data_IF_912326620052
#
_entry.id   IF_912326620052
#
_cell.length_a   1.000
_cell.length_b   1.000
_cell.length_c   1.000
_cell.angle_alpha   90.00
_cell.angle_beta   90.00
_cell.angle_gamma   90.00
#
_symmetry.space_group_name_H-M   'P 1'
#
loop_
_entity.id
_entity.type
_entity.pdbx_description
1 polymer ?
#
# COMPACT_ATOMS: atom_id res chain seq x y z
N UNK A 1 -69.04 52.19 34.34
CA UNK A 1 -67.87 51.60 34.17
C UNK A 1 -67.36 50.41 33.97
N UNK A 2 -66.97 50.71 32.89
CA UNK A 2 -65.96 49.38 32.02
C UNK A 2 -64.63 49.35 32.41
N UNK A 3 -64.40 48.16 32.89
CA UNK A 3 -63.11 47.88 33.66
C UNK A 3 -62.07 46.94 31.82
N UNK A 4 -61.60 47.17 31.04
CA UNK A 4 -60.58 46.53 30.25
C UNK A 4 -59.70 45.67 31.41
N UNK A 5 -59.66 44.65 30.82
CA UNK A 5 -58.50 43.48 31.27
C UNK A 5 -57.64 43.64 29.83
N UNK A 6 -56.23 43.74 30.09
CA UNK A 6 -55.16 43.25 29.44
C UNK A 6 -54.40 42.33 29.45
N UNK A 7 -54.55 41.05 29.00
CA UNK A 7 -54.24 39.66 28.72
C UNK A 7 -52.52 40.18 27.69
N UNK A 8 -51.71 39.85 28.79
CA UNK A 8 -50.48 39.61 28.13
C UNK A 8 -49.86 38.64 28.07
N UNK A 9 -49.80 38.52 26.20
CA UNK A 9 -49.39 37.18 25.66
C UNK A 9 -47.53 37.23 25.88
N UNK A 10 -47.13 36.14 26.69
CA UNK A 10 -45.53 36.18 26.82
C UNK A 10 -45.43 35.02 25.50
N UNK A 11 -44.79 35.86 24.34
CA UNK A 11 -44.17 35.25 23.59
C UNK A 11 -42.66 34.53 24.20
N UNK A 12 -42.97 33.13 24.08
CA UNK A 12 -41.66 32.33 24.72
C UNK A 12 -41.05 32.19 23.48
N UNK A 13 -40.10 32.82 23.00
CA UNK A 13 -39.11 32.63 21.40
C UNK A 13 -37.59 31.44 22.10
N UNK A 14 -38.25 30.44 21.69
CA UNK A 14 -36.93 29.27 21.73
C UNK A 14 -35.97 29.19 20.76
N UNK A 15 -35.25 29.47 20.89
CA UNK A 15 -34.25 29.53 20.53
C UNK A 15 -33.44 28.11 20.27
N UNK A 16 -33.38 27.87 19.08
CA UNK A 16 -32.71 26.20 18.50
C UNK A 16 -31.19 26.48 18.56
N UNK A 17 -30.87 26.16 19.26
CA UNK A 17 -29.39 26.39 18.95
C UNK A 17 -28.45 25.54 18.41
N UNK A 18 -28.46 24.89 16.93
CA UNK A 18 -27.95 24.28 16.38
C UNK A 18 -26.17 23.89 16.14
N UNK A 19 -25.91 23.33 17.22
CA UNK A 19 -25.11 22.52 17.46
C UNK A 19 -24.39 22.18 16.05
N UNK A 20 -23.63 23.07 14.90
CA UNK A 20 -23.17 22.44 14.11
C UNK A 20 -21.64 21.30 14.30
N UNK A 21 -21.66 20.10 14.99
CA UNK A 21 -20.76 19.52 14.68
C UNK A 21 -19.68 19.80 13.52
N UNK A 22 -18.58 20.03 13.75
CA UNK A 22 -17.46 20.29 12.57
C UNK A 22 -16.62 18.94 12.96
N UNK A 23 -17.20 18.13 12.08
CA UNK A 23 -16.13 17.11 12.13
C UNK A 23 -14.88 17.33 10.98
N UNK A 24 -13.64 18.21 12.27
CA UNK A 24 -12.49 17.92 11.69
C UNK A 24 -11.83 16.48 11.24
N UNK A 25 -11.62 16.25 9.81
CA UNK A 25 -10.74 15.25 9.82
C UNK A 25 -9.78 15.29 10.05
N UNK A 26 -9.60 14.64 11.21
CA UNK A 26 -8.12 14.48 11.58
C UNK A 26 -7.11 13.61 10.98
N UNK A 27 -6.00 14.47 10.69
CA UNK A 27 -5.41 13.38 9.80
C UNK A 27 -4.61 12.21 10.65
N UNK A 28 -4.32 11.23 9.80
CA UNK A 28 -4.69 9.85 10.76
C UNK A 28 -3.31 10.10 11.17
N UNK A 29 -3.16 10.02 12.58
CA UNK A 29 -2.03 10.28 13.22
C UNK A 29 -1.13 9.67 13.19
N UNK A 30 -1.24 8.06 12.60
CA UNK A 30 -0.66 6.98 12.55
C UNK A 30 0.37 6.72 10.85
N UNK A 31 -0.38 7.52 10.01
CA UNK A 31 0.27 7.57 8.55
C UNK A 31 1.53 8.49 8.77
N UNK A 32 2.93 8.49 8.02
CA UNK A 32 3.26 9.21 7.44
C UNK A 32 3.01 9.55 6.16
N UNK A 33 2.64 10.96 5.61
CA UNK A 33 2.12 11.26 4.47
C UNK A 33 3.43 11.27 3.28
N UNK A 34 3.05 10.85 2.10
CA UNK A 34 2.98 10.63 1.04
C UNK A 34 4.57 11.89 0.22
N UNK A 35 3.75 12.86 0.66
CA UNK A 35 4.68 14.28 0.26
C UNK A 35 5.69 14.59 1.69
N UNK A 36 5.51 13.93 2.42
CA UNK A 36 6.77 14.06 3.81
C UNK A 36 8.04 14.02 3.35
N UNK A 37 8.69 13.13 2.46
CA UNK A 37 9.23 12.24 2.36
C UNK A 37 9.96 11.36 3.21
N UNK A 38 9.37 10.31 4.02
CA UNK A 38 9.46 9.45 4.85
C UNK A 38 10.48 8.97 5.20
N UNK A 39 11.60 8.95 6.57
CA UNK A 39 12.67 8.48 6.06
C UNK A 39 13.55 8.57 4.64
N UNK A 40 13.05 10.15 4.28
CA UNK A 40 14.13 10.39 3.51
C UNK A 40 14.10 10.38 2.10
N UNK A 41 12.76 9.25 1.71
CA UNK A 41 12.46 8.96 0.37
C UNK A 41 11.18 9.02 0.21
N UNK A 42 10.72 9.33 -1.57
CA UNK A 42 8.90 9.43 -0.99
C UNK A 42 8.73 7.60 -1.65
N UNK A 43 7.73 7.45 -1.71
CA UNK A 43 7.12 6.44 -1.47
C UNK A 43 7.29 5.50 -2.80
N UNK A 44 7.58 6.41 -3.77
CA UNK A 44 7.99 5.77 -5.12
C UNK A 44 9.41 4.98 -5.11
N UNK A 45 10.13 5.89 -4.71
CA UNK A 45 11.44 5.57 -4.06
C UNK A 45 11.48 4.49 -3.26
N UNK A 46 10.75 4.10 -2.51
CA UNK A 46 10.64 3.14 -0.97
C UNK A 46 9.96 1.97 -1.96
N UNK A 47 9.15 1.84 -2.73
CA UNK A 47 8.47 0.78 -3.49
C UNK A 47 10.16 0.03 -4.32
N UNK A 48 10.16 0.97 -4.92
CA UNK A 48 11.82 0.55 -5.50
C UNK A 48 12.47 -0.02 -4.68
N UNK A 49 12.72 0.05 -3.24
CA UNK A 49 13.66 -0.32 -2.28
C UNK A 49 12.70 -1.76 -1.55
N UNK A 50 11.60 -1.75 -1.81
CA UNK A 50 10.61 -2.99 -1.60
C UNK A 50 11.28 -3.65 -2.11
N UNK A 51 10.88 -3.63 -3.43
CA UNK A 51 11.42 -5.22 -4.36
C UNK A 51 12.65 -5.57 -4.42
N UNK A 52 13.55 -4.19 -4.34
CA UNK A 52 15.22 -4.86 -3.86
C UNK A 52 15.27 -5.70 -3.14
N UNK A 53 14.61 -5.63 -1.90
CA UNK A 53 14.75 -6.22 -0.54
C UNK A 53 14.28 -7.45 -0.79
N UNK A 54 12.74 -7.72 -1.55
CA UNK A 54 11.78 -8.95 -1.29
C UNK A 54 12.21 -9.83 -2.20
N UNK A 55 12.93 -9.66 -3.78
CA UNK A 55 13.50 -10.41 -4.66
C UNK A 55 15.35 -10.53 -4.07
N UNK A 56 15.59 -9.92 -3.15
CA UNK A 56 16.95 -10.64 -2.97
C UNK A 56 16.92 -11.97 -1.94
N UNK A 57 15.98 -12.29 -1.62
CA UNK A 57 15.28 -12.47 0.04
C UNK A 57 15.36 -14.11 -1.21
N UNK A 58 16.06 -15.53 -0.54
CA UNK A 58 15.83 -16.93 -1.17
C UNK A 58 13.87 -17.54 -1.44
N UNK A 59 13.76 -17.66 -2.22
CA UNK A 59 12.52 -18.55 -2.40
C UNK A 59 11.83 -19.34 -0.85
N UNK A 60 13.24 -19.83 -0.41
CA UNK A 60 12.71 -20.94 0.94
C UNK A 60 12.29 -19.54 1.76
N UNK A 61 13.10 -18.48 2.08
CA UNK A 61 12.72 -17.81 3.41
C UNK A 61 12.09 -16.27 2.92
N UNK A 62 11.42 -16.42 1.35
CA UNK A 62 10.95 -15.55 0.92
C UNK A 62 9.56 -14.57 2.05
N UNK A 63 9.53 -13.35 2.24
CA UNK A 63 8.56 -13.12 3.35
C UNK A 63 7.26 -13.09 2.44
N UNK A 64 6.88 -12.57 1.35
CA UNK A 64 5.78 -12.90 0.80
C UNK A 64 5.20 -14.01 -0.02
N UNK A 65 5.74 -15.21 0.64
CA UNK A 65 5.76 -16.93 0.86
C UNK A 65 5.19 -16.79 2.13
N UNK A 66 5.64 -16.30 2.99
CA UNK A 66 5.48 -16.73 4.61
C UNK A 66 3.99 -16.59 4.78
N UNK A 67 3.62 -18.07 5.46
CA UNK A 67 2.15 -17.94 5.67
C UNK A 67 2.17 -17.37 7.23
N UNK A 68 2.67 -17.40 8.32
CA UNK A 68 2.54 -17.03 9.80
C UNK A 68 3.52 -15.90 9.84
N UNK A 69 4.41 -15.54 9.55
CA UNK A 69 5.85 -14.29 9.70
C UNK A 69 6.73 -14.42 10.02
N UNK A 70 7.27 -15.60 9.93
CA UNK A 70 8.91 -16.48 10.41
C UNK A 70 9.46 -16.10 10.19
N UNK A 71 9.47 -15.13 8.80
CA UNK A 71 10.31 -14.44 8.20
C UNK A 71 10.31 -12.74 7.33
N UNK A 72 9.62 -12.23 8.59
CA UNK A 72 9.69 -10.64 8.74
C UNK A 72 10.53 -9.83 9.13
N UNK A 73 11.45 -10.74 9.68
CA UNK A 73 13.13 -9.77 10.34
C UNK A 73 13.96 -9.90 9.05
N UNK A 74 13.86 -10.90 7.90
CA UNK A 74 14.60 -10.98 7.22
C UNK A 74 15.27 -9.90 6.45
N UNK A 75 16.22 -9.43 6.13
CA UNK A 75 16.78 -8.56 5.12
C UNK A 75 16.61 -7.21 5.90
N UNK A 76 16.09 -7.00 6.45
CA UNK A 76 15.54 -5.86 7.16
C UNK A 76 17.17 -4.46 7.45
N UNK A 77 16.40 -3.59 7.16
CA UNK A 77 18.11 -2.00 7.15
C UNK A 77 17.68 -0.93 7.27
N UNK A 78 18.03 -0.06 7.82
CA UNK A 78 17.67 1.31 8.01
C UNK A 78 16.62 1.32 8.76
N UNK A 79 16.39 2.85 9.00
CA UNK A 79 14.95 3.30 9.25
C UNK A 79 13.66 2.70 9.28
N UNK A 80 13.20 2.29 7.69
CA UNK A 80 12.53 1.23 7.56
C UNK A 80 12.04 0.06 7.65
N UNK A 81 10.74 -0.31 8.24
CA UNK A 81 10.98 -2.01 8.52
C UNK A 81 10.20 -2.03 7.15
N UNK A 82 10.49 -3.17 6.50
CA UNK A 82 9.20 -3.51 5.22
C UNK A 82 8.29 -4.83 5.89
N UNK A 83 7.23 -4.55 5.54
CA UNK A 83 6.22 -5.99 5.26
C UNK A 83 5.92 -6.28 3.94
N UNK A 84 5.86 -7.49 4.28
CA UNK A 84 5.41 -8.28 2.94
C UNK A 84 3.37 -8.38 2.40
N UNK A 85 3.28 -8.33 1.40
CA UNK A 85 1.68 -8.74 1.13
C UNK A 85 2.03 -10.36 0.66
N UNK A 86 0.81 -10.95 -0.08
CA UNK A 86 1.32 -12.55 -0.73
C UNK A 86 1.54 -12.54 -2.06
N UNK A 87 1.73 -13.78 -2.34
CA UNK A 87 1.46 -14.09 -3.78
C UNK A 87 -0.06 -14.84 -3.75
N UNK A 88 -1.24 -13.71 -3.99
CA UNK A 88 -2.76 -14.30 -4.18
C UNK A 88 -3.16 -15.35 -3.03
N UNK A 89 -2.48 -15.58 -1.79
CA UNK A 89 -3.39 -16.01 -0.41
C UNK A 89 -3.64 -15.17 0.54
N UNK A 90 -4.57 -15.82 1.56
CA UNK A 90 -5.03 -15.16 2.71
C UNK A 90 -3.64 -15.36 3.85
N UNK A 91 -3.19 -14.82 4.63
CA UNK A 91 -2.11 -14.61 5.56
C UNK A 91 -2.18 -14.64 6.99
N UNK A 92 -1.94 -14.71 8.04
CA UNK A 92 -1.82 -14.46 9.40
C UNK A 92 -0.80 -14.52 10.22
N UNK A 93 0.08 -13.33 10.26
CA UNK A 93 1.72 -13.11 10.45
C UNK A 93 1.55 -12.64 11.80
N UNK A 94 2.93 -13.39 12.67
CA UNK A 94 3.27 -12.38 13.59
C UNK A 94 4.80 -11.73 13.12
N UNK A 95 4.68 -10.91 13.81
CA UNK A 95 5.87 -10.14 13.59
C UNK A 95 6.42 -9.08 14.55
N UNK A 96 7.75 -9.10 15.66
CA UNK A 96 8.33 -7.92 16.58
C UNK A 96 9.27 -7.00 15.40
N UNK A 97 9.00 -6.10 15.92
CA UNK A 97 9.63 -4.61 15.41
C UNK A 97 10.13 -3.65 16.61
N UNK A 98 11.35 -3.73 16.08
CA UNK A 98 12.15 -2.69 16.95
C UNK A 98 11.54 -1.48 16.96
N UNK A 99 11.24 -0.56 18.26
CA UNK A 99 10.30 0.36 18.32
C UNK A 99 11.51 2.19 17.53
N UNK A 100 10.86 3.03 17.01
CA UNK A 100 11.13 3.64 16.19
C UNK A 100 11.64 3.54 14.69
N UNK A 101 10.89 2.38 14.01
CA UNK A 101 10.59 1.74 12.78
C UNK A 101 9.82 2.81 12.21
N UNK A 102 10.07 3.18 11.00
CA UNK A 102 8.64 3.08 9.93
C UNK A 102 8.32 2.29 9.96
N UNK A 103 7.34 1.78 8.54
CA UNK A 103 6.60 0.76 8.90
C UNK A 103 6.00 0.75 7.36
N UNK A 104 6.54 0.23 6.19
CA UNK A 104 6.22 0.03 4.68
C UNK A 104 5.77 -0.96 4.29
N UNK A 105 4.91 -1.07 3.70
CA UNK A 105 4.02 -2.03 3.15
C UNK A 105 3.40 -2.14 2.14
N UNK A 106 2.70 -2.64 0.92
CA UNK A 106 1.84 -2.73 -0.04
C UNK A 106 0.72 -3.49 0.12
N UNK A 107 -0.45 -2.48 -0.02
CA UNK A 107 -1.30 -3.39 -0.15
C UNK A 107 -1.27 -4.22 -1.37
N UNK A 108 -1.12 -3.79 -2.25
CA UNK A 108 -1.08 -4.50 -3.72
C UNK A 108 0.05 -3.88 -4.25
N UNK A 109 0.87 -4.75 -5.10
CA UNK A 109 2.19 -3.93 -6.25
C UNK A 109 2.11 -4.66 -6.87
N UNK A 110 2.75 -4.74 -7.97
CA UNK A 110 3.28 -5.37 -9.29
C UNK A 110 4.93 -4.73 -9.48
N UNK A 111 5.39 -5.71 -9.85
CA UNK A 111 6.77 -5.12 -10.75
C UNK A 111 6.80 -5.79 -12.57
N UNK A 112 7.08 -4.90 -13.22
CA UNK A 112 8.04 -5.33 -14.51
C UNK A 112 9.72 -5.13 -14.57
N UNK A 113 9.53 -6.48 -14.82
CA UNK A 113 10.95 -6.38 -14.64
C UNK A 113 12.38 -7.18 -16.32
N UNK A 114 12.95 -6.59 -16.33
CA UNK A 114 14.08 -6.75 -17.78
C UNK A 114 15.38 -7.44 -17.69
N UNK A 115 15.62 -8.22 -18.12
CA UNK A 115 15.36 -9.04 -19.53
C UNK A 115 14.30 -10.23 -19.00
N UNK A 116 13.87 -10.76 -19.65
CA UNK A 116 12.69 -11.81 -18.99
C UNK A 116 12.64 -12.63 -20.56
N UNK A 117 12.68 -13.70 -20.00
CA UNK A 117 12.50 -15.33 -21.32
C UNK A 117 11.40 -15.29 -22.19
N UNK A 118 10.28 -14.28 -21.37
CA UNK A 118 8.99 -14.51 -22.27
C UNK A 118 9.14 -14.04 -23.86
N UNK A 119 8.97 -14.55 -25.08
CA UNK A 119 9.49 -14.38 -25.88
C UNK A 119 8.05 -13.14 -26.40
N UNK A 120 9.44 -11.83 -27.39
CA UNK A 120 8.13 -10.83 -27.52
C UNK A 120 8.82 -9.77 -26.45
N UNK A 121 8.97 -10.11 -25.19
CA UNK A 121 8.78 -9.20 -23.86
C UNK A 121 9.94 -8.40 -24.13
N UNK A 122 9.95 -7.35 -25.52
CA UNK A 122 10.84 -6.12 -25.43
C UNK A 122 9.96 -4.51 -25.91
N UNK A 123 11.04 -3.67 -25.79
CA UNK A 123 10.44 -2.62 -25.95
C UNK A 123 9.88 -2.13 -27.40
N UNK A 124 9.01 -1.15 -27.86
CA UNK A 124 8.45 -1.06 -29.21
C UNK A 124 9.41 -0.11 -30.21
N UNK A 125 9.20 -0.29 -31.16
CA UNK A 125 10.23 0.56 -32.21
C UNK A 125 10.41 2.17 -30.95
N UNK A 126 11.64 2.83 -31.04
CA UNK A 126 11.64 3.87 -30.43
C UNK A 126 11.23 4.10 -28.63
N UNK A 127 10.79 3.09 -28.34
CA UNK A 127 10.38 2.91 -27.00
C UNK A 127 11.59 2.77 -26.10
N UNK A 128 12.03 3.35 -25.33
CA UNK A 128 12.76 3.08 -23.93
C UNK A 128 11.91 2.65 -22.85
N UNK A 129 13.01 1.34 -22.47
CA UNK A 129 12.72 0.88 -21.87
C UNK A 129 11.78 0.86 -20.65
N UNK A 130 11.87 1.74 -19.52
CA UNK A 130 11.39 2.65 -18.65
C UNK A 130 10.04 2.85 -19.08
N UNK A 131 9.69 3.41 -20.01
CA UNK A 131 8.68 3.77 -20.33
C UNK A 131 7.73 2.00 -21.22
N UNK A 132 8.49 1.02 -21.66
CA UNK A 132 7.89 -0.33 -21.65
C UNK A 132 7.28 -0.34 -20.57
N UNK A 133 8.37 -0.79 -19.31
CA UNK A 133 7.82 -1.48 -18.23
C UNK A 133 6.71 -0.76 -17.57
N UNK A 134 6.69 0.39 -17.54
CA UNK A 134 5.51 1.41 -17.26
C UNK A 134 4.32 1.13 -17.98
N UNK A 135 4.07 1.54 -18.93
CA UNK A 135 3.03 1.15 -20.02
C UNK A 135 2.72 0.26 -20.51
N UNK A 136 3.63 -1.10 -21.25
CA UNK A 136 3.62 -2.18 -22.05
C UNK A 136 3.88 -1.83 -23.04
N UNK A 137 4.09 -2.43 -24.38
CA UNK A 137 4.46 -2.51 -25.75
C UNK A 137 3.48 -3.87 -26.35
N UNK A 138 2.27 -3.58 -27.40
CA UNK A 138 1.42 -4.54 -27.85
C UNK A 138 0.66 -4.96 -27.02
N UNK A 139 1.09 -6.97 -27.30
CA UNK A 139 0.44 -7.84 -26.31
C UNK A 139 1.31 -7.36 -24.16
N UNK A 140 2.18 -7.09 -24.66
CA UNK A 140 2.68 -6.78 -23.09
C UNK A 140 2.10 -5.88 -22.23
N UNK A 141 1.96 -5.95 -21.43
CA UNK A 141 1.46 -4.96 -20.46
C UNK A 141 2.21 -4.06 -19.50
N UNK A 142 2.03 -3.34 -19.77
CA UNK A 142 2.78 -1.97 -18.15
C UNK A 142 2.61 -2.50 -17.17
N UNK A 143 3.55 -2.58 -16.18
CA UNK A 143 3.02 -2.58 -14.68
C UNK A 143 2.10 -1.90 -14.25
N UNK A 144 1.77 -0.79 -14.81
CA UNK A 144 0.55 -0.08 -14.48
C UNK A 144 -0.62 -0.36 -14.05
N UNK A 145 -0.52 -0.97 -15.74
CA UNK A 145 -2.07 -1.63 -16.26
C UNK A 145 -2.27 -3.24 -15.43
N UNK A 146 -1.75 -3.43 -14.52
CA UNK A 146 -2.02 -4.20 -13.47
C UNK A 146 -2.80 -4.00 -12.22
N UNK A 147 -1.94 -2.74 -11.79
CA UNK A 147 -2.57 -1.78 -11.09
C UNK A 147 -3.78 -1.45 -10.98
N UNK A 148 -4.21 -0.79 -12.11
CA UNK A 148 -5.34 -0.21 -12.56
C UNK A 148 -6.89 -1.52 -12.58
N UNK A 149 -6.39 -2.16 -12.15
CA UNK A 149 -7.64 -3.91 -12.13
C UNK A 149 -8.12 -3.47 -10.47
N UNK A 150 -7.54 -2.83 -9.73
CA UNK A 150 -7.66 -3.20 -8.74
C UNK A 150 -8.81 -2.39 -8.50
N UNK A 151 -9.94 -3.12 -7.58
CA UNK A 151 -11.33 -2.62 -7.76
C UNK A 151 -11.83 -1.73 -5.94
N UNK A 152 -10.91 -2.91 -5.06
CA UNK A 152 -11.16 -2.22 -3.67
C UNK A 152 -9.83 -2.41 -2.90
N UNK A 153 -9.65 -1.82 -1.85
CA UNK A 153 -8.54 -1.67 -0.90
C UNK A 153 -9.40 -1.52 0.57
N UNK A 154 -8.65 -1.94 1.24
CA UNK A 154 -9.25 -2.15 2.99
C UNK A 154 -7.76 -2.04 3.41
N UNK A 155 -7.53 -1.52 4.32
CA UNK A 155 -6.44 -0.91 5.23
C UNK A 155 -6.87 -0.51 6.74
N UNK A 156 -6.23 -1.63 7.88
CA UNK A 156 -6.94 -0.91 9.33
C UNK A 156 -5.51 -1.39 9.92
N UNK A 157 -5.07 -0.35 10.90
CA UNK A 157 -4.52 -0.20 12.25
C UNK A 157 -5.48 -0.01 13.36
N UNK A 158 -5.14 -1.37 14.26
CA UNK A 158 -5.90 -1.65 15.81
C UNK A 158 -7.57 -1.12 15.61
N UNK A 159 -8.02 -1.42 14.44
CA UNK A 159 -9.33 -1.27 13.68
C UNK A 159 -9.66 0.39 13.17
N UNK A 160 -8.72 0.77 13.54
CA UNK A 160 -8.71 2.60 12.95
C UNK A 160 -8.74 2.37 11.18
N UNK A 161 -9.71 2.49 10.46
CA UNK A 161 -9.22 2.19 8.62
C UNK A 161 -8.47 4.11 8.40
N UNK A 162 -7.33 3.06 7.36
CA UNK A 162 -6.64 4.05 6.65
C UNK A 162 -8.00 4.39 5.34
N UNK A 163 -7.93 6.32 5.41
CA UNK A 163 -8.95 6.73 4.36
C UNK A 163 -8.58 7.31 3.00
N UNK A 164 -9.07 7.14 1.88
CA UNK A 164 -8.42 7.57 0.96
C UNK A 164 -8.02 6.64 0.03
N UNK A 165 -7.57 5.53 0.50
CA UNK A 165 -6.89 4.74 -0.27
C UNK A 165 -7.43 4.44 -1.93
N UNK A 166 -8.31 4.42 -2.14
CA UNK A 166 -8.80 4.20 -3.91
C UNK A 166 -9.56 6.11 -4.17
N UNK A 167 -9.21 6.56 -4.80
CA UNK A 167 -9.70 8.18 -5.42
C UNK A 167 -9.52 7.72 -7.09
N UNK A 168 -10.91 8.12 -7.66
CA UNK A 168 -10.85 7.90 -9.25
C UNK A 168 -9.25 8.78 -9.93
N UNK A 169 -9.25 7.98 -11.10
CA UNK A 169 -7.86 7.53 -11.18
C UNK A 169 -7.02 8.74 -10.86
N UNK A 170 -5.65 7.83 -10.55
CA UNK A 170 -3.84 8.31 -10.05
C UNK A 170 -4.40 9.50 -9.36
N UNK A 171 -5.57 9.74 -8.31
CA UNK A 171 -4.95 10.73 -7.71
C UNK A 171 -5.14 10.01 -6.00
N UNK A 172 -4.80 9.11 -5.91
CA UNK A 172 -4.71 7.95 -4.22
C UNK A 172 -3.16 8.83 -3.90
N UNK A 173 -3.34 9.24 -2.50
CA UNK A 173 -1.57 9.43 -2.37
C UNK A 173 -0.89 8.21 -1.70
N UNK A 174 -2.00 7.27 -2.42
CA UNK A 174 -1.55 6.06 -1.55
C UNK A 174 -0.40 4.77 -3.17
N UNK A 175 -1.12 5.63 -4.21
CA UNK A 175 -0.49 4.94 -5.41
C UNK A 175 1.07 5.56 -5.75
N UNK A 176 2.12 4.67 -6.00
CA UNK A 176 3.05 5.24 -6.63
C UNK A 176 3.51 4.22 -7.57
N UNK A 177 4.36 4.89 -8.17
CA UNK A 177 4.98 4.33 -9.47
C UNK A 177 6.22 4.26 -9.38
N UNK A 178 7.30 3.10 -9.26
CA UNK A 178 8.33 3.50 -9.03
C UNK A 178 8.70 4.38 -9.99
N UNK A 179 10.13 4.89 -9.79
CA UNK A 179 11.37 5.32 -10.78
C UNK A 179 12.22 4.14 -11.43
N UNK A 180 12.48 4.19 -12.53
CA UNK A 180 13.34 3.15 -13.18
C UNK A 180 14.28 2.72 -12.03
N UNK A 181 14.87 1.17 -11.68
CA UNK A 181 15.59 1.01 -11.20
C UNK A 181 16.55 0.22 -11.39
N UNK A 182 17.38 -0.68 -10.51
CA UNK A 182 18.18 -1.75 -10.89
C UNK A 182 18.26 -2.71 -9.63
N UNK A 183 18.36 -3.61 -9.81
CA UNK A 183 18.20 -4.48 -8.62
C UNK A 183 18.97 -6.01 -9.04
N UNK A 184 18.84 -6.89 -8.15
CA UNK A 184 19.45 -8.33 -8.89
C UNK A 184 18.39 -9.09 -7.61
N UNK A 185 17.67 -9.87 -8.47
CA UNK A 185 16.82 -11.29 -7.92
C UNK A 185 17.82 -12.52 -7.32
N UNK A 186 17.66 -13.09 -6.20
CA UNK A 186 17.83 -14.04 -5.98
C UNK A 186 17.35 -15.50 -7.14
N UNK A 187 18.29 -16.35 -7.67
CA UNK A 187 17.93 -17.18 -8.57
C UNK A 187 16.64 -17.94 -8.50
N UNK A 188 16.67 -18.14 -7.24
CA UNK A 188 15.59 -19.42 -6.64
C UNK A 188 14.23 -18.53 -7.02
N UNK A 189 13.93 -17.64 -7.21
CA UNK A 189 12.38 -17.32 -7.09
C UNK A 189 11.99 -17.12 -8.60
N UNK A 190 12.76 -17.66 -9.69
CA UNK A 190 12.16 -17.91 -10.43
C UNK A 190 11.04 -18.55 -11.06
N UNK A 191 10.61 -19.72 -10.06
CA UNK A 191 9.64 -20.24 -9.55
C UNK A 191 8.00 -19.35 -9.53
N UNK A 192 8.08 -18.36 -8.97
CA UNK A 192 7.53 -17.06 -8.95
C UNK A 192 7.22 -16.68 -10.03
N UNK A 193 8.40 -16.16 -10.63
CA UNK A 193 8.65 -15.05 -11.58
C UNK A 193 10.42 -15.22 -12.45
N UNK A 194 9.87 -16.13 -13.85
CA UNK A 194 10.89 -16.40 -14.83
C UNK A 194 12.02 -15.58 -15.21
N UNK A 195 11.65 -14.39 -14.94
CA UNK A 195 12.59 -13.13 -15.20
C UNK A 195 14.06 -12.98 -14.60
N UNK A 196 13.51 -12.99 -13.09
CA UNK A 196 14.17 -12.53 -11.74
C UNK A 196 15.76 -13.17 -11.92
N UNK A 197 16.00 -14.69 -12.43
CA UNK A 197 17.34 -15.07 -12.79
C UNK A 197 18.35 -14.07 -13.53
N UNK A 198 17.81 -13.08 -14.40
CA UNK A 198 18.47 -12.51 -15.61
C UNK A 198 18.33 -10.95 -15.50
N UNK A 199 16.60 -11.16 -14.88
CA UNK A 199 16.46 -9.49 -14.42
C UNK A 199 17.71 -8.23 -13.93
N UNK A 200 17.57 -7.52 -14.45
CA UNK A 200 18.71 -6.04 -14.04
C UNK A 200 18.19 -4.81 -13.65
N UNK A 201 16.97 -4.90 -14.36
CA UNK A 201 16.12 -3.61 -13.99
C UNK A 201 14.96 -3.89 -14.03
N UNK A 202 13.98 -2.85 -13.04
CA UNK A 202 12.59 -2.81 -13.21
C UNK A 202 11.43 -1.62 -12.94
N UNK A 203 10.39 -1.75 -13.27
CA UNK A 203 9.71 -0.53 -12.94
C UNK A 203 8.52 -1.07 -12.05
N UNK A 204 7.96 -0.60 -10.41
CA UNK A 204 6.78 -1.02 -10.27
C UNK A 204 6.06 -0.11 -9.58
N UNK A 205 4.82 -1.05 -9.24
CA UNK A 205 3.76 0.02 -9.43
C UNK A 205 2.94 -0.65 -8.07
N UNK A 206 2.13 0.63 -7.70
CA UNK A 206 0.92 -0.37 -6.68
C UNK A 206 0.89 0.77 -5.57
N UNK A 207 -0.07 0.19 -4.35
CA UNK A 207 -0.78 1.20 -3.44
C UNK A 207 0.34 1.06 -2.10
N UNK A 208 0.30 1.43 -1.36
CA UNK A 208 1.68 1.49 -0.35
C UNK A 208 1.44 2.55 0.54
N UNK A 209 1.29 2.05 2.05
CA UNK A 209 1.15 2.52 3.11
C UNK A 209 2.61 2.40 3.76
N UNK A 210 3.19 4.01 4.30
CA UNK A 210 3.99 4.39 5.54
C UNK A 210 3.29 4.62 6.47
N UNK A 211 3.50 3.61 7.88
CA UNK A 211 3.21 4.06 9.33
C UNK A 211 4.03 4.96 10.28
N UNK A 212 3.89 5.49 10.77
CA UNK A 212 4.72 6.02 11.81
C UNK A 212 5.18 5.32 12.58
N UNK A 213 6.47 5.80 13.32
CA UNK A 213 6.77 4.74 14.32
C UNK A 213 5.63 4.20 15.20
N UNK A 214 4.75 2.75 15.64
CA UNK A 214 4.23 2.62 16.61
C UNK A 214 4.81 2.76 18.09
N UNK A 215 3.46 2.66 19.30
CA UNK A 215 4.05 2.85 19.96
C UNK A 215 4.88 1.23 20.69
N UNK A 216 4.72 1.36 22.04
CA UNK A 216 5.72 -0.18 22.16
C UNK A 216 4.11 -0.81 22.36
N UNK A 217 4.33 -1.74 22.33
CA UNK A 217 3.01 -3.15 22.86
C UNK A 217 2.86 -4.04 21.37
N UNK A 218 1.33 -4.26 21.77
CA UNK A 218 0.93 -5.39 20.54
C UNK A 218 0.17 -4.26 19.64
N UNK A 219 0.00 -4.53 18.10
CA UNK A 219 -0.61 -4.03 17.48
C UNK A 219 -1.07 -4.83 16.46
N UNK A 220 -2.54 -4.48 15.60
CA UNK A 220 -2.77 -5.90 14.64
C UNK A 220 -3.31 -4.66 13.25
N UNK A 221 -2.26 -4.72 12.20
CA UNK A 221 -2.40 -4.77 11.24
C UNK A 221 -3.34 -5.41 10.07
N UNK A 222 -4.50 -5.03 9.20
CA UNK A 222 -4.88 -5.51 8.65
C UNK A 222 -5.05 -5.14 7.03
N UNK A 223 -4.53 -5.47 6.18
CA UNK A 223 -4.95 -5.15 4.73
C UNK A 223 -5.27 -5.83 3.76
N UNK A 224 -6.51 -5.50 2.91
CA UNK A 224 -7.05 -6.65 1.94
C UNK A 224 -6.91 -5.69 0.15
N UNK A 225 -7.06 -6.42 -0.71
CA UNK A 225 -7.31 -5.84 -1.81
C UNK A 225 -8.18 -7.03 -2.79
N UNK A 226 -9.10 -6.40 -3.33
CA UNK A 226 -9.57 -7.15 -4.77
C UNK A 226 -9.09 -6.56 -5.93
N UNK A 227 -9.29 -7.14 -7.04
CA UNK A 227 -8.88 -7.17 -8.64
C UNK A 227 -10.08 -7.51 -9.20
N UNK A 228 -10.20 -7.35 -10.80
CA UNK A 228 -11.23 -7.60 -11.06
C UNK A 228 -10.73 -7.76 -12.61
N UNK A 229 -10.54 -9.04 -13.17
CA UNK A 229 -9.99 -9.62 -14.55
C UNK A 229 -11.14 -9.92 -15.35
N UNK A 230 -11.15 -9.40 -16.27
CA UNK A 230 -12.41 -10.04 -17.49
C UNK A 230 -13.02 -10.26 -16.72
N UNK A 231 -13.54 -9.50 -15.73
CA UNK A 231 -15.09 -9.85 -14.97
C UNK A 231 -15.10 -10.85 -13.79
N UNK A 232 -13.53 -11.41 -13.46
CA UNK A 232 -13.89 -11.86 -12.59
C UNK A 232 -12.88 -11.74 -11.39
N UNK A 233 -13.64 -11.32 -10.26
CA UNK A 233 -13.11 -10.70 -9.25
C UNK A 233 -11.93 -12.26 -8.59
N UNK A 234 -10.50 -11.66 -7.74
CA UNK A 234 -9.89 -12.13 -7.32
C UNK A 234 -9.23 -11.23 -5.71
N UNK A 235 -8.65 -11.81 -4.79
CA UNK A 235 -8.30 -10.86 -3.54
C UNK A 235 -7.34 -11.79 -2.91
N UNK A 236 -6.90 -11.09 -1.39
CA UNK A 236 -6.32 -11.36 -0.75
C UNK A 236 -6.47 -10.36 0.74
N UNK A 237 -6.58 -10.89 2.12
CA UNK A 237 -6.12 -10.45 3.00
C UNK A 237 -5.05 -11.11 3.73
N UNK A 238 -4.31 -10.03 4.33
CA UNK A 238 -2.95 -10.12 5.29
C UNK A 238 -3.43 -9.25 6.80
N UNK A 239 -3.06 -10.27 7.42
CA UNK A 239 -3.71 -9.70 8.92
C UNK A 239 -1.80 -9.93 9.75
N UNK A 240 -1.12 -9.11 10.03
CA UNK A 240 -0.12 -8.75 11.01
C UNK A 240 -0.33 -8.13 12.23
N UNK A 241 0.10 -9.57 13.11
CA UNK A 241 0.04 -8.99 14.77
C UNK A 241 1.40 -8.88 14.78
N UNK A 242 1.49 -7.52 15.00
CA UNK A 242 2.99 -6.96 15.55
C UNK A 242 3.21 -6.96 17.13
N UNK A 243 4.14 -6.76 17.50
CA UNK A 243 4.99 -6.78 19.06
C UNK A 243 5.82 -5.85 18.44
N UNK A 244 5.75 -4.40 19.00
CA UNK A 244 6.75 -3.13 18.64
C UNK A 244 7.66 -3.35 20.46
N UNK A 245 8.87 -3.14 20.11
CA UNK A 245 10.04 -3.31 21.64
C UNK A 245 11.33 -2.41 21.17
#
# INVERSE_FOLDING_TARGET
MRTLRIEGIVRISTLVVLLLAVVTASAQSFIAPSDSLPGGKSYEQWGAKWWQWADSIPYSQNPILDPDGRYCAIGQRGPVWFLAGTNGFDATRSCTIPANKLIFFPIVNYINDYPCPVPGFQPGPGQDLEQFLTIGYSSNIGVRQYVDHVTALITTLDGQPVQNLILPPDNSPYRATSPFFFFRGDPSLQVLDPCLPQAWAAVADGYWVMLKPLSRGNHQLIFSQTQTWSGTASGFTVTYNLTIE
#
